data_IF_983449573567
#
_entry.id   IF_983449573567
#
_cell.length_a   1.000
_cell.length_b   1.000
_cell.length_c   1.000
_cell.angle_alpha   90.00
_cell.angle_beta   90.00
_cell.angle_gamma   90.00
#
_symmetry.space_group_name_H-M   'P 1'
#
loop_
_entity.id
_entity.type
_entity.pdbx_description
1 polymer ?
#
# COMPACT_ATOMS: atom_id res chain seq x y z
N UNK A 1 8.19 2.51 13.33
CA UNK A 1 7.04 1.88 12.16
C UNK A 1 8.02 3.62 10.97
N UNK A 2 7.83 2.33 10.00
CA UNK A 2 8.59 3.13 8.53
C UNK A 2 7.69 4.34 8.04
N UNK A 3 8.48 5.67 7.89
CA UNK A 3 7.65 6.83 7.10
C UNK A 3 8.29 6.77 5.95
N UNK A 4 7.46 7.84 5.00
CA UNK A 4 7.47 7.72 3.26
C UNK A 4 8.14 8.74 3.02
N UNK A 5 9.15 9.18 4.04
CA UNK A 5 11.01 9.79 3.65
C UNK A 5 11.42 8.97 3.89
N UNK A 6 11.62 7.83 4.50
CA UNK A 6 12.33 6.61 4.69
C UNK A 6 12.63 5.41 3.55
N UNK A 7 11.67 5.64 2.79
CA UNK A 7 10.90 4.66 1.43
C UNK A 7 11.85 5.23 0.42
N UNK A 8 13.07 4.33 -0.02
CA UNK A 8 13.70 5.16 -1.61
C UNK A 8 13.17 4.60 -2.26
N UNK A 9 12.14 4.69 -2.51
CA UNK A 9 11.29 3.46 -4.00
C UNK A 9 11.10 4.67 -4.39
N UNK A 10 10.85 4.73 -5.70
CA UNK A 10 10.05 5.52 -6.52
C UNK A 10 8.37 5.48 -6.60
N UNK A 11 8.06 3.91 -6.38
CA UNK A 11 6.31 3.63 -6.35
C UNK A 11 6.56 2.84 -5.43
N UNK A 12 4.88 3.06 -4.09
CA UNK A 12 4.14 1.70 -3.58
C UNK A 12 3.24 1.42 -4.81
N UNK A 13 3.21 -0.12 -4.80
CA UNK A 13 2.64 -0.99 -5.22
C UNK A 13 1.41 -1.73 -4.19
N UNK A 14 0.07 -1.91 -4.38
CA UNK A 14 -1.05 -2.54 -3.66
C UNK A 14 -1.38 -3.22 -4.52
N UNK A 15 -1.29 -4.73 -4.41
CA UNK A 15 -1.48 -5.92 -4.66
C UNK A 15 -2.87 -5.89 -3.59
N UNK A 16 -4.10 -6.19 -4.32
CA UNK A 16 -5.75 -6.35 -3.73
C UNK A 16 -5.83 -7.71 -4.06
N UNK A 17 -5.05 -8.81 -3.24
CA UNK A 17 -5.33 -10.34 -3.72
C UNK A 17 -6.78 -10.44 -4.02
N UNK A 18 -7.60 -10.40 -3.13
CA UNK A 18 -8.83 -10.87 -2.75
C UNK A 18 -9.81 -9.87 -4.37
N UNK A 19 -9.74 -9.17 -4.89
CA UNK A 19 -10.20 -8.48 -5.64
C UNK A 19 -9.02 -8.53 -7.35
N UNK A 20 -7.73 -9.28 -7.12
CA UNK A 20 -7.21 -9.31 -7.70
C UNK A 20 -6.65 -7.92 -8.69
N UNK A 21 -6.46 -6.42 -8.14
CA UNK A 21 -6.12 -5.58 -8.66
C UNK A 21 -5.41 -4.80 -7.71
N UNK A 22 -4.47 -4.07 -8.60
CA UNK A 22 -2.98 -3.66 -8.27
C UNK A 22 -3.50 -1.78 -8.52
N UNK A 23 -3.09 -1.32 -7.42
CA UNK A 23 -2.35 0.23 -7.28
C UNK A 23 -1.27 0.49 -7.52
N UNK A 24 -1.02 1.77 -8.16
CA UNK A 24 0.50 2.04 -8.33
C UNK A 24 0.52 3.34 -8.13
N UNK A 25 1.38 3.79 -7.03
CA UNK A 25 1.37 5.13 -6.33
C UNK A 25 3.09 5.90 -5.98
N UNK A 26 2.83 7.44 -6.88
CA UNK A 26 4.20 7.72 -6.81
C UNK A 26 4.80 8.08 -5.44
N UNK A 27 5.89 7.63 -5.20
CA UNK A 27 5.94 8.57 -3.72
C UNK A 27 6.44 9.55 -3.16
N UNK A 28 6.59 10.43 -4.05
CA UNK A 28 6.11 12.03 -4.55
C UNK A 28 4.79 12.72 -3.95
N UNK A 29 4.14 11.62 -4.95
CA UNK A 29 2.66 12.34 -4.92
C UNK A 29 2.13 12.18 -3.63
N UNK A 30 2.42 10.77 -2.86
CA UNK A 30 2.23 10.33 -1.08
C UNK A 30 2.41 11.06 -0.49
N UNK A 31 4.24 11.69 -0.35
CA UNK A 31 4.34 12.67 0.02
C UNK A 31 4.12 13.77 0.01
N UNK A 32 3.39 14.92 -0.71
CA UNK A 32 2.36 15.57 -1.40
C UNK A 32 0.82 15.47 -0.72
N UNK A 33 0.66 14.48 -0.26
CA UNK A 33 -0.82 14.13 -0.39
C UNK A 33 -0.87 13.83 1.43
N UNK A 34 0.00 12.96 1.75
CA UNK A 34 -0.16 12.71 3.50
C UNK A 34 1.51 13.07 4.38
N UNK A 35 1.80 14.03 3.44
CA UNK A 35 3.38 14.50 4.18
C UNK A 35 4.21 13.42 4.21
N UNK A 36 5.21 14.22 4.10
CA UNK A 36 6.71 13.12 3.85
C UNK A 36 6.70 12.41 5.47
N UNK A 37 6.23 12.76 6.12
CA UNK A 37 6.70 12.12 7.54
C UNK A 37 5.45 11.21 8.04
N UNK A 38 4.57 11.22 7.07
CA UNK A 38 3.02 10.05 7.40
C UNK A 38 4.09 8.64 7.37
N UNK A 39 3.35 7.82 8.47
CA UNK A 39 3.69 6.56 8.16
C UNK A 39 3.06 5.81 7.07
N UNK A 40 3.98 4.71 6.37
CA UNK A 40 3.83 3.81 5.72
C UNK A 40 2.58 2.86 6.05
N UNK A 41 2.40 2.51 6.98
CA UNK A 41 1.03 1.84 7.82
C UNK A 41 -0.45 2.84 7.39
N UNK A 42 0.39 3.95 7.87
CA UNK A 42 -1.29 5.29 7.83
C UNK A 42 -1.84 5.19 6.33
N UNK A 43 -1.10 5.69 5.39
CA UNK A 43 -0.70 5.86 3.88
C UNK A 43 -1.83 4.07 3.42
N UNK A 44 -0.72 2.75 3.59
CA UNK A 44 -1.59 1.68 3.59
C UNK A 44 -3.02 2.09 4.14
N UNK A 45 -3.66 2.23 5.01
CA UNK A 45 -4.97 1.85 5.76
C UNK A 45 -5.58 2.91 4.76
N UNK A 46 -5.56 4.07 4.50
CA UNK A 46 -6.09 5.21 3.56
C UNK A 46 -5.96 4.79 2.24
N UNK A 47 -5.11 4.12 1.65
CA UNK A 47 -5.11 3.91 0.44
C UNK A 47 -6.01 2.52 0.23
N UNK A 48 -6.10 1.62 0.98
CA UNK A 48 -6.68 0.55 1.18
C UNK A 48 -8.58 0.60 1.14
N UNK A 49 -8.84 1.70 2.69
CA UNK A 49 -10.33 2.15 3.25
C UNK A 49 -10.86 3.05 2.18
N UNK A 50 -10.10 3.87 0.92
CA UNK A 50 -10.44 4.94 0.12
C UNK A 50 -10.56 3.88 -1.38
N UNK A 51 -10.73 2.66 -1.14
CA UNK A 51 -10.82 1.89 -2.24
C UNK A 51 -12.27 1.53 -2.68
N UNK A 52 -12.72 1.93 -4.06
CA UNK A 52 -14.23 2.43 -4.15
C UNK A 52 -14.71 1.08 -4.39
N UNK A 53 -14.26 0.11 -4.52
CA UNK A 53 -14.72 -1.43 -3.86
C UNK A 53 -14.73 -1.97 -2.57
N UNK A 54 -14.77 -1.12 -1.51
CA UNK A 54 -15.00 -1.12 0.03
C UNK A 54 -16.33 -0.69 -0.08
N UNK A 55 -16.82 -1.68 0.39
CA UNK A 55 -18.22 -1.30 0.73
C UNK A 55 -18.29 -1.23 2.13
N UNK A 56 -19.52 0.05 2.28
CA UNK A 56 -20.30 0.24 3.75
C UNK A 56 -20.77 -0.77 4.19
N UNK A 57 -20.38 -1.18 5.33
CA UNK A 57 -21.21 -1.51 6.47
C UNK A 57 -22.32 -1.68 6.79
N UNK A 58 -22.82 -2.88 5.92
CA UNK A 58 -24.57 -3.06 5.95
C UNK A 58 -25.26 -2.59 4.41
N UNK A 59 -23.98 -2.57 3.55
CA UNK A 59 -24.38 -2.78 2.09
C UNK A 59 -25.16 -4.40 1.70
N UNK A 60 -26.04 -4.07 1.30
CA UNK A 60 -26.99 -5.05 0.06
C UNK A 60 -25.81 -5.99 -0.45
N UNK A 61 -24.66 -6.35 -0.85
CA UNK A 61 -24.04 -7.10 -1.32
C UNK A 61 -22.88 -7.13 -0.32
N UNK A 62 -22.50 -8.38 0.31
CA UNK A 62 -21.58 -8.35 1.88
C UNK A 62 -20.04 -7.78 1.19
N UNK A 63 -19.50 -6.78 1.86
CA UNK A 63 -18.49 -6.65 2.05
C UNK A 63 -17.09 -7.55 1.96
N UNK A 64 -17.14 -8.07 0.91
CA UNK A 64 -16.40 -9.74 0.96
C UNK A 64 -14.61 -9.15 1.32
N UNK A 65 -14.86 -7.69 0.89
CA UNK A 65 -12.98 -7.11 1.21
C UNK A 65 -12.85 -6.08 2.43
N UNK A 66 -14.12 -6.08 3.46
CA UNK A 66 -13.84 -5.20 4.09
C UNK A 66 -13.33 -5.92 5.61
N UNK A 67 -12.66 -4.68 5.63
CA UNK A 67 -11.81 -4.92 7.47
C UNK A 67 -10.48 -6.10 7.04
N UNK A 68 -10.32 -7.11 5.92
CA UNK A 68 -9.57 -7.87 5.65
C UNK A 68 -9.10 -7.82 4.22
N UNK A 69 -9.33 -6.65 3.47
CA UNK A 69 -8.60 -6.30 2.23
C UNK A 69 -7.15 -6.66 2.83
N UNK A 70 -6.19 -7.52 2.38
CA UNK A 70 -5.29 -7.81 2.42
C UNK A 70 -4.26 -7.34 1.45
N UNK A 71 -3.99 -6.38 1.01
CA UNK A 71 -3.30 -5.66 -0.07
C UNK A 71 -1.75 -5.91 0.04
N UNK A 72 -1.44 -6.60 -0.61
CA UNK A 72 -0.06 -7.14 -0.33
C UNK A 72 0.78 -5.64 -0.69
N UNK A 73 1.48 -4.83 0.35
CA UNK A 73 2.55 -3.70 -0.37
C UNK A 73 3.74 -4.59 -0.47
N UNK A 74 4.15 -3.75 -1.84
CA UNK A 74 5.46 -4.19 -2.79
C UNK A 74 6.06 -2.39 -2.86
N UNK A 75 7.32 -2.55 -3.67
CA UNK A 75 7.64 -1.13 -3.38
C UNK A 75 8.46 -0.95 -4.84
N UNK A 76 8.33 -0.32 -5.81
CA UNK A 76 8.61 -0.16 -7.48
C UNK A 76 9.67 0.67 -7.32
N UNK A 77 11.09 0.50 -7.86
CA UNK A 77 11.99 1.37 -8.24
C UNK A 77 12.65 1.91 -7.47
N UNK A 78 12.97 1.12 -5.93
CA UNK A 78 13.92 1.89 -5.25
C UNK A 78 15.37 0.87 -5.41
N UNK A 79 16.34 0.84 -4.85
CA UNK A 79 17.70 0.01 -4.58
C UNK A 79 17.55 -1.29 -4.59
N UNK A 80 17.15 -1.95 -5.55
CA UNK A 80 17.34 -3.32 -4.86
C UNK A 80 17.53 -3.39 -3.48
N UNK A 81 16.37 -3.78 -2.44
CA UNK A 81 16.94 -4.87 -1.31
C UNK A 81 18.57 -5.39 -1.54
N UNK A 82 19.24 -5.08 -0.89
CA UNK A 82 20.93 -5.55 -1.12
C UNK A 82 20.75 -6.76 -0.46
N UNK A 83 20.60 -8.23 -1.30
CA UNK A 83 20.24 -9.87 -1.54
C UNK A 83 21.11 -9.91 -0.06
N UNK A 84 20.42 -10.40 0.97
CA UNK A 84 21.37 -10.80 2.21
C UNK A 84 22.30 -11.57 1.28
N UNK A 85 22.97 -12.22 1.02
CA UNK A 85 23.91 -13.24 0.87
C UNK A 85 23.36 -14.14 1.49
N UNK A 86 22.68 -15.33 0.19
CA UNK A 86 22.85 -16.59 1.12
C UNK A 86 24.16 -16.94 1.65
N UNK A 87 23.98 -17.40 3.26
CA UNK A 87 25.14 -18.06 3.66
C UNK A 87 25.06 -19.37 2.98
N UNK A 88 25.93 -19.96 2.35
CA UNK A 88 26.08 -21.48 2.55
C UNK A 88 26.77 -22.29 3.92
#
# INVERSE_FOLDING_TARGET
MERLCDVRAERIVLLYSPCGRRGSYVIERLRQRFGAHASVLDVYLALTQTCRFQREVGSRTPNVYGITCRAKLDTTGGPEPAGLPSRT
#
